data_IF_220082851643
#
_entry.id   IF_220082851643
#
_cell.length_a   1.000
_cell.length_b   1.000
_cell.length_c   1.000
_cell.angle_alpha   90.00
_cell.angle_beta   90.00
_cell.angle_gamma   90.00
#
_symmetry.space_group_name_H-M   'P 1'
#
loop_
_entity.id
_entity.type
_entity.pdbx_description
1 polymer ?
#
# COMPACT_ATOMS: atom_id res chain seq x y z
N UNK A 1 6.90 -33.30 11.79
CA UNK A 1 5.17 -33.01 11.33
C UNK A 1 5.35 -31.21 10.73
N UNK A 2 4.85 -30.85 9.45
CA UNK A 2 4.57 -29.78 9.33
C UNK A 2 3.17 -29.02 10.10
N UNK A 3 3.65 -28.01 10.43
CA UNK A 3 2.68 -27.60 11.40
C UNK A 3 1.58 -26.96 10.36
N UNK A 4 0.19 -26.98 10.61
CA UNK A 4 -1.40 -27.02 10.04
C UNK A 4 -1.40 -25.34 9.90
N UNK A 5 -0.97 -24.89 10.89
CA UNK A 5 -1.13 -23.54 11.56
C UNK A 5 0.13 -22.75 11.49
N UNK A 6 0.46 -21.63 11.31
CA UNK A 6 2.02 -21.09 11.76
C UNK A 6 1.45 -19.33 12.40
N UNK A 7 2.19 -19.20 13.77
CA UNK A 7 2.05 -17.51 13.83
C UNK A 7 3.46 -17.04 13.48
N UNK A 8 3.01 -15.68 12.96
CA UNK A 8 3.88 -15.23 12.48
C UNK A 8 4.17 -13.29 13.36
N UNK A 9 5.08 -13.23 13.75
CA UNK A 9 5.54 -11.61 13.97
C UNK A 9 5.84 -11.12 12.72
N UNK A 10 4.80 -9.85 12.52
CA UNK A 10 5.04 -9.38 11.23
C UNK A 10 5.58 -7.46 11.60
N UNK A 11 7.02 -7.13 11.56
CA UNK A 11 7.24 -6.02 11.64
C UNK A 11 7.16 -4.75 9.92
N UNK A 12 6.87 -3.34 9.77
CA UNK A 12 6.31 -2.67 8.98
C UNK A 12 7.02 -1.45 9.72
N UNK A 13 8.49 -1.35 8.59
CA UNK A 13 8.74 0.21 8.60
C UNK A 13 9.04 0.85 7.63
N UNK A 14 8.49 1.05 6.90
CA UNK A 14 9.03 1.16 5.34
C UNK A 14 9.35 2.57 5.03
N UNK A 15 7.75 3.39 6.17
CA UNK A 15 7.84 4.88 5.69
C UNK A 15 7.77 5.74 7.14
N UNK A 16 6.37 6.02 7.17
CA UNK A 16 6.32 6.86 8.54
C UNK A 16 5.38 6.23 9.81
N UNK A 17 5.18 5.10 9.59
CA UNK A 17 4.27 3.99 10.02
C UNK A 17 5.27 3.10 10.91
N UNK A 18 5.36 2.86 12.48
CA UNK A 18 5.67 1.56 12.89
C UNK A 18 5.07 1.05 13.06
N UNK A 19 4.98 -0.12 12.91
CA UNK A 19 4.03 -1.46 13.25
C UNK A 19 4.30 -2.94 13.34
N UNK A 20 3.65 -3.60 14.19
CA UNK A 20 3.73 -5.04 14.58
C UNK A 20 2.82 -5.48 14.40
N UNK A 21 2.49 -6.42 14.51
CA UNK A 21 1.09 -7.87 14.17
C UNK A 21 1.43 -9.15 14.41
N UNK A 22 0.74 -10.12 14.45
CA UNK A 22 0.64 -11.11 14.87
C UNK A 22 -0.40 -12.07 13.99
N UNK A 23 -0.22 -12.36 13.36
CA UNK A 23 -1.06 -13.08 12.51
C UNK A 23 -0.83 -14.85 12.46
N UNK A 24 -1.68 -15.73 12.77
CA UNK A 24 -1.80 -17.06 12.76
C UNK A 24 -1.92 -17.64 11.14
N UNK A 25 -1.82 -18.26 10.28
CA UNK A 25 -2.07 -18.51 9.04
C UNK A 25 -2.15 -19.63 9.01
N UNK A 26 -3.31 -20.47 7.98
CA UNK A 26 -3.24 -21.77 8.13
C UNK A 26 -3.01 -22.31 6.76
N UNK A 27 -2.56 -23.38 6.40
CA UNK A 27 -2.29 -23.95 4.96
C UNK A 27 -3.39 -24.04 3.64
N UNK A 28 -4.31 -23.61 4.03
CA UNK A 28 -5.66 -23.19 3.42
C UNK A 28 -5.67 -22.11 3.13
N UNK A 29 -4.22 -21.04 3.15
CA UNK A 29 -4.74 -19.96 3.16
C UNK A 29 -5.72 -18.60 3.93
N UNK A 30 -5.89 -18.90 5.01
CA UNK A 30 -6.71 -18.46 5.64
C UNK A 30 -5.80 -17.78 6.79
N UNK A 31 -6.01 -16.82 6.92
CA UNK A 31 -5.37 -16.07 8.17
C UNK A 31 -6.66 -15.51 9.29
N UNK A 32 -5.93 -15.25 10.60
CA UNK A 32 -6.80 -14.88 12.04
C UNK A 32 -5.52 -13.64 12.48
N UNK A 33 -5.91 -12.59 12.45
CA UNK A 33 -5.12 -11.05 12.82
C UNK A 33 -5.58 -11.05 14.31
N UNK A 34 -4.15 -11.84 15.36
CA UNK A 34 -4.42 -11.93 16.72
C UNK A 34 -4.10 -10.52 17.24
N UNK A 35 -3.41 -9.62 16.71
CA UNK A 35 -2.89 -8.37 17.39
C UNK A 35 -1.98 -7.72 16.00
N UNK A 36 -2.29 -6.00 16.29
CA UNK A 36 -2.23 -5.11 14.96
C UNK A 36 -1.51 -3.63 15.83
N UNK A 37 -0.97 -3.66 16.26
CA UNK A 37 -0.26 -2.34 16.59
C UNK A 37 0.12 -1.52 15.68
N UNK A 38 -0.06 -0.10 15.50
CA UNK A 38 0.30 0.82 14.50
C UNK A 38 1.09 1.76 15.67
N UNK A 39 2.05 2.23 15.28
CA UNK A 39 2.02 3.57 15.41
C UNK A 39 2.40 4.75 14.35
N UNK A 40 1.43 5.92 14.43
CA UNK A 40 1.79 6.61 13.47
C UNK A 40 3.07 8.27 13.75
N UNK A 41 3.81 8.34 12.90
CA UNK A 41 4.51 9.57 13.25
C UNK A 41 4.46 10.54 12.69
N UNK A 42 2.93 11.13 12.51
CA UNK A 42 2.39 12.07 11.65
C UNK A 42 2.60 13.61 12.23
N UNK A 43 2.28 13.46 13.79
CA UNK A 43 3.00 14.38 14.58
C UNK A 43 4.50 15.13 14.53
N UNK A 44 4.84 13.99 14.28
CA UNK A 44 6.72 13.87 14.33
C UNK A 44 6.83 14.56 12.97
N UNK A 45 6.30 14.41 11.34
CA UNK A 45 6.49 15.14 10.24
C UNK A 45 5.77 16.23 10.31
N UNK A 46 4.39 16.92 10.45
CA UNK A 46 3.57 17.26 10.28
C UNK A 46 4.28 18.91 10.16
N UNK A 47 5.40 19.25 11.58
CA UNK A 47 5.83 20.65 11.40
C UNK A 47 6.81 20.97 10.02
N UNK A 48 7.30 19.52 9.20
CA UNK A 48 7.68 19.53 8.00
C UNK A 48 6.73 19.79 6.79
N UNK A 49 5.79 19.25 6.60
CA UNK A 49 4.45 19.33 5.88
C UNK A 49 4.97 18.19 5.05
N UNK A 50 5.90 16.67 5.84
CA UNK A 50 5.93 15.58 4.73
C UNK A 50 6.60 14.72 6.12
N UNK A 51 7.06 13.68 5.44
CA UNK A 51 8.26 12.96 5.93
C UNK A 51 9.58 13.06 5.81
N UNK A 52 10.29 13.33 7.02
CA UNK A 52 11.56 13.29 7.47
C UNK A 52 12.06 12.11 7.44
N UNK A 53 13.11 11.13 6.65
CA UNK A 53 13.74 10.14 6.68
C UNK A 53 14.49 9.90 7.91
N UNK A 54 14.88 11.14 8.21
CA UNK A 54 16.35 10.84 9.55
C UNK A 54 15.01 10.87 10.88
N UNK A 55 14.45 11.46 11.22
CA UNK A 55 13.23 11.37 12.08
C UNK A 55 12.82 10.29 12.19
N UNK A 56 11.94 9.81 10.84
CA UNK A 56 11.34 8.47 10.83
C UNK A 56 12.23 7.24 11.62
N UNK A 57 13.45 6.62 10.55
CA UNK A 57 14.72 6.13 11.26
C UNK A 57 14.85 6.19 12.92
N UNK A 58 14.95 7.47 13.03
CA UNK A 58 15.10 7.41 15.00
C UNK A 58 13.47 7.11 15.68
N UNK A 59 12.56 7.57 15.31
CA UNK A 59 11.60 7.23 15.71
C UNK A 59 10.95 5.62 15.70
N UNK A 60 11.38 4.79 14.11
CA UNK A 60 11.82 3.79 14.36
C UNK A 60 12.25 2.78 15.63
N UNK A 61 13.63 3.15 15.63
CA UNK A 61 14.51 2.36 16.66
C UNK A 61 13.41 2.85 17.97
N UNK A 62 12.97 3.95 18.67
CA UNK A 62 12.63 3.85 19.98
C UNK A 62 11.29 3.45 19.92
N UNK A 63 10.38 3.14 19.01
CA UNK A 63 8.97 2.58 19.21
C UNK A 63 8.70 1.14 19.05
N UNK A 64 9.86 0.50 18.24
CA UNK A 64 9.57 -0.45 17.75
C UNK A 64 9.48 -2.17 18.82
N UNK A 65 10.75 -1.86 19.45
CA UNK A 65 10.29 -2.76 21.40
C UNK A 65 9.09 -3.03 21.79
N UNK A 66 8.92 -1.26 22.28
CA UNK A 66 7.54 -1.67 23.08
C UNK A 66 6.44 -1.88 22.48
N UNK A 67 6.24 -1.97 20.72
CA UNK A 67 5.42 -2.61 20.01
C UNK A 67 5.13 -4.20 19.57
N UNK A 68 6.30 -4.35 19.71
CA UNK A 68 6.32 -5.70 20.20
C UNK A 68 5.82 -6.64 21.00
N UNK A 69 6.59 -5.88 22.40
CA UNK A 69 5.41 -6.30 23.43
C UNK A 69 4.08 -6.06 23.67
N UNK A 70 3.63 -5.21 23.40
CA UNK A 70 1.88 -4.72 23.23
C UNK A 70 1.10 -5.71 22.57
N UNK A 71 1.76 -6.35 21.00
CA UNK A 71 1.54 -6.93 20.06
C UNK A 71 1.29 -8.63 20.53
N UNK A 72 2.52 -8.92 21.61
CA UNK A 72 2.13 -10.03 22.13
C UNK A 72 1.31 -10.16 23.29
N UNK A 73 1.27 -9.41 23.82
CA UNK A 73 0.30 -8.64 25.27
C UNK A 73 -1.04 -9.14 24.45
N UNK A 74 -1.28 -8.24 23.56
CA UNK A 74 -2.58 -8.53 22.92
C UNK A 74 -3.49 -9.40 22.14
N UNK A 75 -2.20 -10.29 21.29
CA UNK A 75 -2.05 -11.96 21.21
C UNK A 75 -2.13 -12.72 22.33
N UNK A 76 -2.45 -12.35 23.78
CA UNK A 76 -2.15 -13.51 25.00
C UNK A 76 -1.10 -14.48 24.37
N UNK A 77 0.17 -13.92 23.69
CA UNK A 77 1.24 -14.81 23.25
C UNK A 77 2.44 -14.45 23.90
N UNK A 78 3.11 -15.63 24.52
CA UNK A 78 4.88 -15.02 24.59
C UNK A 78 5.78 -15.26 23.58
N UNK A 79 7.05 -14.66 23.29
CA UNK A 79 7.43 -14.43 21.65
C UNK A 79 8.19 -16.04 21.08
N UNK A 80 8.08 -16.94 22.41
CA UNK A 80 8.69 -17.91 22.16
C UNK A 80 7.64 -18.92 21.42
N UNK A 81 6.36 -18.70 21.70
CA UNK A 81 5.10 -19.35 20.69
C UNK A 81 5.57 -18.72 18.85
N UNK A 82 6.02 -17.97 18.86
CA UNK A 82 6.14 -17.19 17.67
C UNK A 82 6.82 -17.98 16.17
N UNK A 83 5.89 -18.96 15.42
CA UNK A 83 6.83 -19.74 14.10
C UNK A 83 7.55 -18.62 13.71
N UNK A 84 7.88 -17.85 12.80
CA UNK A 84 9.05 -17.13 12.58
C UNK A 84 8.15 -15.48 12.41
N UNK A 85 9.27 -14.68 11.84
CA UNK A 85 9.19 -13.82 11.80
C UNK A 85 9.31 -13.28 10.44
N UNK A 86 8.21 -12.31 10.20
CA UNK A 86 8.93 -11.15 8.72
C UNK A 86 8.58 -9.75 9.30
N UNK A 87 9.57 -9.22 8.60
CA UNK A 87 9.91 -7.92 7.72
C UNK A 87 9.68 -7.00 6.28
N UNK A 88 9.24 -6.25 6.52
CA UNK A 88 9.66 -5.63 5.25
C UNK A 88 10.92 -5.15 4.95
N UNK A 89 11.37 -5.88 3.85
CA UNK A 89 12.69 -5.87 3.08
C UNK A 89 12.55 -4.61 2.25
N UNK A 90 11.69 -3.92 1.76
CA UNK A 90 11.23 -3.05 0.66
C UNK A 90 10.27 -2.87 0.06
N UNK A 91 9.67 -2.33 -1.25
CA UNK A 91 10.60 -0.75 -1.20
C UNK A 91 10.03 -0.46 0.07
N UNK A 92 10.80 1.27 -0.19
CA UNK A 92 10.82 2.19 1.18
C UNK A 92 11.86 2.90 1.55
N UNK A 93 11.80 4.03 2.53
CA UNK A 93 12.80 4.10 2.97
C UNK A 93 13.99 3.88 3.51
N UNK A 94 15.05 3.70 3.09
CA UNK A 94 16.30 2.62 3.11
C UNK A 94 16.69 2.91 5.18
N UNK A 95 16.54 4.04 5.81
CA UNK A 95 16.90 3.87 7.52
C UNK A 95 15.94 3.11 8.30
N UNK A 96 14.72 3.37 8.01
CA UNK A 96 13.61 2.65 8.60
C UNK A 96 13.49 1.13 8.31
N UNK A 97 13.13 0.56 6.74
CA UNK A 97 13.88 -0.62 6.49
C UNK A 97 14.80 -1.39 7.00
N UNK A 98 16.02 -0.54 7.73
CA UNK A 98 16.88 -1.46 7.87
C UNK A 98 16.65 -1.76 9.22
N UNK A 99 16.29 -0.84 10.29
CA UNK A 99 15.83 -0.76 11.61
C UNK A 99 14.57 -1.97 11.32
N UNK A 100 13.63 -2.02 10.91
CA UNK A 100 12.51 -3.17 10.94
C UNK A 100 13.16 -4.42 10.74
N UNK A 101 13.94 -4.67 9.69
CA UNK A 101 14.91 -5.61 9.42
C UNK A 101 15.56 -6.24 9.86
N UNK A 102 16.95 -5.44 10.70
CA UNK A 102 17.66 -5.90 11.63
C UNK A 102 17.28 -6.33 12.97
N UNK A 103 16.11 -5.69 13.58
CA UNK A 103 14.99 -6.33 14.32
C UNK A 103 14.80 -7.47 14.30
N UNK A 104 13.98 -7.98 13.48
CA UNK A 104 13.80 -9.24 12.97
C UNK A 104 14.79 -10.25 12.38
N UNK A 105 15.69 -9.70 12.26
CA UNK A 105 16.95 -10.99 11.97
C UNK A 105 17.42 -11.16 13.70
N UNK A 106 17.47 -10.05 14.55
CA UNK A 106 17.92 -10.22 15.94
C UNK A 106 17.04 -11.55 16.48
N UNK A 107 15.44 -11.28 16.29
CA UNK A 107 14.83 -12.02 16.73
C UNK A 107 14.85 -13.80 15.86
N UNK A 108 14.86 -13.49 15.25
CA UNK A 108 14.66 -14.98 13.70
C UNK A 108 16.05 -15.58 15.05
N UNK A 109 17.52 -14.89 14.51
CA UNK A 109 18.57 -15.56 15.21
C UNK A 109 18.30 -15.96 16.84
N UNK A 110 17.96 -14.73 17.17
CA UNK A 110 18.07 -15.52 18.94
C UNK A 110 16.68 -16.46 19.60
N UNK A 111 16.07 -16.59 18.49
CA UNK A 111 14.75 -18.10 19.29
C UNK A 111 15.08 -18.95 18.01
N UNK A 112 16.24 -18.95 17.13
CA UNK A 112 16.03 -19.89 15.92
C UNK A 112 15.17 -20.17 15.06
N UNK A 113 14.08 -19.67 14.68
CA UNK A 113 12.66 -19.73 13.77
C UNK A 113 13.36 -18.53 12.50
N UNK A 114 12.60 -19.19 11.64
CA UNK A 114 12.94 -18.77 10.07
C UNK A 114 12.73 -17.26 9.85
N UNK A 115 12.99 -16.56 9.43
CA UNK A 115 13.34 -14.96 8.96
C UNK A 115 12.35 -15.10 7.30
N UNK A 116 11.53 -14.13 7.35
CA UNK A 116 10.99 -13.70 5.89
C UNK A 116 11.17 -12.51 5.58
N UNK A 117 11.86 -11.86 4.38
CA UNK A 117 12.10 -10.27 4.32
C UNK A 117 10.40 -10.60 2.98
N UNK A 118 9.57 -9.54 3.33
CA UNK A 118 8.44 -9.34 2.55
C UNK A 118 8.67 -8.34 1.73
N UNK A 119 8.34 -8.02 0.74
CA UNK A 119 7.91 -7.11 -0.26
C UNK A 119 6.54 -6.09 0.12
N UNK A 120 6.95 -4.82 0.49
CA UNK A 120 5.68 -3.98 0.97
C UNK A 120 4.75 -3.91 -0.16
N UNK A 121 4.60 -4.03 -1.44
CA UNK A 121 3.64 -4.06 -2.01
C UNK A 121 2.87 -5.11 -2.09
N UNK A 122 3.33 -6.30 -1.89
CA UNK A 122 3.08 -7.65 -1.69
C UNK A 122 2.07 -7.70 -0.52
N UNK A 123 2.49 -6.91 0.50
CA UNK A 123 1.93 -6.78 1.43
C UNK A 123 0.52 -6.32 1.56
N UNK A 124 0.41 -4.72 0.95
CA UNK A 124 -0.80 -4.71 0.25
C UNK A 124 -1.82 -5.13 -0.56
N UNK A 125 -1.22 -6.00 -1.87
CA UNK A 125 -1.50 -6.80 -2.79
C UNK A 125 -2.10 -7.95 -2.39
N UNK A 126 -2.07 -8.53 -1.09
CA UNK A 126 -2.54 -9.94 -0.37
C UNK A 126 -3.36 -9.45 0.48
N UNK A 127 -3.28 -8.10 1.20
CA UNK A 127 -4.35 -7.78 2.37
C UNK A 127 -5.69 -8.48 1.90
N UNK A 128 -6.57 -7.67 0.61
CA UNK A 128 -7.57 -8.48 0.31
C UNK A 128 -8.22 -9.93 0.33
N UNK A 129 -7.33 -10.71 0.56
CA UNK A 129 -7.42 -12.42 1.15
C UNK A 129 -7.77 -12.39 2.35
N UNK A 130 -6.89 -11.45 2.72
CA UNK A 130 -6.84 -11.75 4.04
C UNK A 130 -8.02 -11.06 5.18
N UNK A 131 -8.54 -9.60 4.80
CA UNK A 131 -9.90 -9.04 5.14
C UNK A 131 -10.82 -9.50 4.45
N UNK A 132 -10.98 -10.10 3.40
CA UNK A 132 -12.57 -9.83 2.32
C UNK A 132 -12.56 -11.44 2.40
N UNK A 133 -11.68 -12.20 2.14
CA UNK A 133 -11.58 -13.60 1.88
C UNK A 133 -12.30 -14.13 0.65
N UNK A 134 -11.17 -13.33 -0.84
CA UNK A 134 -11.21 -13.18 -1.95
C UNK A 134 -10.11 -14.08 -2.24
N UNK A 135 -9.91 -14.46 -3.81
CA UNK A 135 -8.84 -15.31 -4.16
C UNK A 135 -8.34 -14.96 -5.58
N UNK A 136 -6.94 -15.18 -5.54
CA UNK A 136 -6.66 -15.10 -6.75
C UNK A 136 -7.34 -15.75 -8.16
N UNK A 137 -7.45 -15.13 -9.47
CA UNK A 137 -6.97 -13.86 -9.66
C UNK A 137 -7.93 -12.63 -9.68
N UNK A 138 -6.87 -11.59 -9.53
CA UNK A 138 -8.26 -10.22 -9.67
C UNK A 138 -6.90 -9.12 -9.99
N UNK A 139 -7.78 -7.80 -10.25
CA UNK A 139 -7.19 -6.94 -10.53
C UNK A 139 -6.95 -5.72 -9.78
N UNK A 140 -5.51 -5.39 -9.34
CA UNK A 140 -5.30 -4.06 -8.27
C UNK A 140 -5.20 -2.97 -8.46
N UNK A 141 -5.79 -1.62 -8.24
CA UNK A 141 -5.12 -0.50 -8.13
C UNK A 141 -4.65 -0.35 -6.90
N UNK A 142 -3.56 -0.38 -6.65
CA UNK A 142 -2.52 -0.17 -5.59
C UNK A 142 -2.10 1.25 -5.50
N UNK A 143 -2.50 2.37 -4.71
CA UNK A 143 -2.51 3.78 -4.58
C UNK A 143 -2.39 4.07 -3.35
N UNK A 144 -1.07 4.30 -2.90
CA UNK A 144 -0.67 5.27 -1.84
C UNK A 144 -0.08 6.20 -1.99
N UNK A 145 1.13 7.11 -0.93
CA UNK A 145 1.93 8.08 -0.88
C UNK A 145 2.60 8.09 -1.67
N UNK A 146 3.74 6.79 -1.80
CA UNK A 146 4.67 6.47 -2.85
C UNK A 146 4.28 5.68 -4.17
N UNK A 147 3.29 5.06 -4.08
CA UNK A 147 2.63 4.21 -5.21
C UNK A 147 1.38 4.75 -5.77
N UNK A 148 1.62 4.65 -6.98
CA UNK A 148 0.13 4.34 -8.21
C UNK A 148 0.09 3.48 -9.31
N UNK A 149 -0.17 2.05 -9.17
CA UNK A 149 0.40 0.81 -9.65
C UNK A 149 -1.20 0.09 -10.34
N UNK A 150 -1.20 0.17 -11.06
CA UNK A 150 -2.44 -1.21 -11.64
C UNK A 150 -1.36 -2.38 -11.68
N UNK A 151 -2.38 -3.33 -11.43
CA UNK A 151 -1.63 -4.66 -11.23
C UNK A 151 -2.32 -5.69 -11.43
N UNK A 152 -1.81 -6.78 -12.38
CA UNK A 152 -2.91 -8.13 -12.28
C UNK A 152 -2.46 -9.47 -11.37
N UNK A 153 -2.59 -9.25 -10.48
CA UNK A 153 -2.39 -10.40 -9.19
C UNK A 153 -3.13 -11.86 -10.14
N UNK A 154 -2.03 -12.76 -10.21
CA UNK A 154 -2.43 -13.82 -10.90
C UNK A 154 -2.58 -15.21 -9.69
N UNK A 155 -1.98 -14.75 -9.06
CA UNK A 155 -1.87 -16.10 -8.01
C UNK A 155 -0.86 -15.56 -6.27
N UNK A 156 -0.62 -15.94 -5.01
CA UNK A 156 0.40 -15.61 -5.04
C UNK A 156 1.48 -15.63 -5.42
N UNK A 157 2.41 -14.51 -5.44
CA UNK A 157 4.03 -14.26 -5.57
C UNK A 157 3.85 -14.43 -7.12
N UNK A 158 3.06 -13.95 -8.10
CA UNK A 158 2.76 -14.17 -9.23
C UNK A 158 1.94 -12.83 -9.91
N UNK A 159 2.82 -11.52 -10.15
CA UNK A 159 2.17 -9.94 -10.66
C UNK A 159 3.03 -9.90 -11.46
N UNK A 160 1.71 -9.30 -12.23
CA UNK A 160 2.11 -8.22 -13.64
C UNK A 160 1.49 -6.59 -13.56
N UNK A 161 2.59 -6.01 -13.77
CA UNK A 161 2.09 -4.41 -13.70
C UNK A 161 1.27 -4.11 -15.05
N UNK A 162 0.01 -3.48 -15.02
CA UNK A 162 -0.32 -3.48 -15.67
C UNK A 162 0.27 -1.88 -16.60
N UNK A 163 0.48 -0.84 -15.63
CA UNK A 163 0.93 0.33 -15.40
C UNK A 163 1.42 1.41 -14.15
N UNK A 164 2.05 1.96 -14.24
CA UNK A 164 2.61 3.10 -12.84
C UNK A 164 2.26 4.40 -13.38
N UNK A 165 2.40 4.79 -12.13
CA UNK A 165 2.89 6.33 -12.54
C UNK A 165 4.37 6.62 -12.68
N UNK A 166 4.41 7.81 -13.82
CA UNK A 166 5.35 7.97 -14.16
C UNK A 166 6.49 9.04 -13.98
N UNK A 167 5.72 9.49 -12.58
CA UNK A 167 6.25 10.97 -11.76
C UNK A 167 5.78 10.71 -10.22
N UNK A 168 4.93 11.96 -9.60
CA UNK A 168 4.03 11.47 -8.62
C UNK A 168 3.32 10.78 -8.23
N UNK A 169 3.01 10.25 -7.33
CA UNK A 169 2.31 8.83 -6.77
C UNK A 169 0.98 9.82 -6.61
N UNK A 170 -0.17 9.10 -6.86
CA UNK A 170 -1.80 10.00 -6.40
C UNK A 170 -1.40 10.98 -5.24
N UNK A 171 -0.98 10.14 -3.70
CA UNK A 171 -1.13 10.52 -2.54
C UNK A 171 -0.06 11.56 -2.54
N UNK A 172 1.49 11.41 -3.19
CA UNK A 172 2.11 12.65 -3.05
C UNK A 172 1.64 14.05 -4.04
N UNK A 173 0.79 13.57 -5.03
CA UNK A 173 -0.35 15.12 -5.64
C UNK A 173 -0.98 15.87 -4.77
N UNK A 174 -1.71 14.50 -3.86
CA UNK A 174 -2.61 15.11 -2.32
C UNK A 174 -1.91 16.08 -1.69
N UNK A 175 -0.70 15.45 -1.21
CA UNK A 175 0.25 16.06 -0.14
C UNK A 175 1.00 17.38 -0.59
N UNK A 176 1.09 17.62 -1.84
CA UNK A 176 1.83 18.64 -2.08
C UNK A 176 0.53 19.90 -2.72
N UNK A 177 -0.55 19.21 -3.46
CA UNK A 177 -1.48 20.40 -2.96
C UNK A 177 -1.75 20.84 -1.82
N UNK A 178 -2.12 19.73 -0.95
CA UNK A 178 -2.81 20.82 0.44
C UNK A 178 -1.61 21.21 1.07
N UNK A 179 0.14 20.90 1.42
CA UNK A 179 0.77 21.89 1.21
C UNK A 179 1.06 23.35 1.18
N UNK A 180 0.73 23.27 -0.56
CA UNK A 180 0.87 24.82 -1.65
C UNK A 180 -0.58 25.12 -1.07
N UNK A 181 -1.88 24.68 -0.56
CA UNK A 181 -3.26 25.30 0.31
C UNK A 181 -3.23 25.46 1.47
N UNK A 182 -2.19 25.15 2.26
CA UNK A 182 -2.07 25.42 3.33
C UNK A 182 -2.89 25.07 4.61
N UNK A 183 -3.79 23.81 3.95
CA UNK A 183 -4.76 23.31 4.33
C UNK A 183 -4.40 22.09 5.42
N UNK A 184 -3.09 21.59 5.76
CA UNK A 184 -2.64 20.49 6.81
C UNK A 184 -2.02 19.40 6.32
N UNK A 185 -2.06 18.42 7.14
CA UNK A 185 -1.29 17.13 6.77
C UNK A 185 -1.74 16.05 7.76
N UNK A 186 -2.25 14.41 7.31
CA UNK A 186 -1.54 14.29 5.87
C UNK A 186 -2.66 14.85 5.12
N UNK A 187 -1.88 15.23 3.70
CA UNK A 187 -2.87 16.37 2.68
C UNK A 187 -4.05 15.51 1.72
N UNK A 188 -4.07 13.77 1.84
CA UNK A 188 -5.10 13.41 1.78
C UNK A 188 -6.44 13.54 2.21
N UNK A 189 -6.42 13.29 3.37
CA UNK A 189 -7.89 13.56 4.26
C UNK A 189 -7.70 15.25 4.16
N UNK A 190 -7.19 16.08 4.48
CA UNK A 190 -7.24 17.25 4.70
C UNK A 190 -7.77 18.29 3.16
N UNK A 191 -7.41 17.34 2.71
CA UNK A 191 -7.85 17.81 0.74
C UNK A 191 -9.30 17.31 0.34
N UNK A 192 -9.28 16.53 1.11
CA UNK A 192 -10.51 15.39 0.49
C UNK A 192 -11.93 16.19 1.83
N UNK A 193 -11.53 16.50 3.20
CA UNK A 193 -12.42 17.33 3.78
C UNK A 193 -12.86 18.90 3.67
N UNK A 194 -11.77 19.23 2.69
CA UNK A 194 -12.04 20.57 2.05
C UNK A 194 -13.12 20.08 0.90
N UNK A 195 -12.58 19.32 -0.24
CA UNK A 195 -13.56 18.98 -1.37
C UNK A 195 -15.20 18.81 -1.02
N UNK A 196 -15.24 18.26 0.12
CA UNK A 196 -16.43 18.16 0.39
C UNK A 196 -17.85 19.70 0.33
N UNK A 197 -16.82 20.83 0.19
CA UNK A 197 -17.86 21.82 0.70
C UNK A 197 -17.64 22.65 -0.57
N UNK A 198 -17.01 22.29 -1.77
CA UNK A 198 -16.57 22.88 -2.78
C UNK A 198 -17.56 22.42 -4.14
N UNK A 199 -17.10 23.21 -5.17
CA UNK A 199 -17.83 22.61 -6.81
C UNK A 199 -16.49 22.02 -7.69
N UNK A 200 -16.85 20.82 -7.65
CA UNK A 200 -15.64 20.08 -8.26
C UNK A 200 -15.54 20.52 -9.91
N UNK A 201 -16.39 20.97 -10.37
CA UNK A 201 -16.92 21.51 -11.72
C UNK A 201 -16.15 22.96 -11.77
N UNK A 202 -15.55 23.83 -11.04
CA UNK A 202 -15.61 25.15 -10.85
C UNK A 202 -14.33 25.54 -11.86
N UNK A 203 -13.39 24.98 -11.66
CA UNK A 203 -12.06 24.91 -12.21
C UNK A 203 -11.59 23.44 -13.45
N UNK A 204 -11.32 23.62 -14.04
CA UNK A 204 -11.13 22.91 -15.45
C UNK A 204 -9.49 22.67 -14.98
N UNK A 205 -8.89 21.60 -13.92
CA UNK A 205 -7.46 21.22 -13.96
C UNK A 205 -6.80 20.26 -15.51
N UNK A 206 -6.06 19.67 -15.68
CA UNK A 206 -5.13 18.78 -16.90
C UNK A 206 -5.82 17.64 -15.98
N UNK A 207 -5.52 16.41 -17.36
CA UNK A 207 -6.30 14.94 -17.00
C UNK A 207 -4.86 14.22 -17.62
N UNK A 208 -3.68 14.39 -17.37
CA UNK A 208 -2.28 14.12 -17.90
C UNK A 208 -2.31 12.40 -18.51
N UNK A 209 -1.69 11.92 -19.50
CA UNK A 209 -1.63 11.06 -20.25
C UNK A 209 -3.53 10.47 -20.85
N UNK A 210 -4.52 11.08 -20.53
CA UNK A 210 -5.76 10.44 -20.89
C UNK A 210 -5.94 10.10 -22.22
N UNK A 211 -5.52 10.47 -22.85
CA UNK A 211 -5.51 10.13 -24.09
C UNK A 211 -4.30 8.76 -24.97
N UNK A 212 -3.57 9.17 -23.93
CA UNK A 212 -2.19 8.11 -23.93
C UNK A 212 -2.77 5.95 -24.36
N UNK A 213 -2.13 5.79 -25.10
CA UNK A 213 -3.25 4.08 -25.37
C UNK A 213 -2.32 3.62 -23.55
N UNK A 214 -2.04 3.74 -23.32
CA UNK A 214 -0.90 3.15 -22.09
C UNK A 214 -1.64 3.09 -21.04
N UNK A 215 -1.40 2.53 -19.65
CA UNK A 215 -2.46 2.39 -18.62
C UNK A 215 -1.72 3.12 -17.70
N UNK A 216 -0.54 4.44 -17.84
CA UNK A 216 0.41 4.93 -17.33
C UNK A 216 -0.26 6.05 -16.33
N UNK A 217 0.37 6.52 -15.24
CA UNK A 217 -0.24 7.91 -14.44
C UNK A 217 0.46 9.19 -14.78
N UNK A 218 -0.15 10.24 -14.48
CA UNK A 218 1.09 11.26 -14.25
C UNK A 218 0.23 12.38 -13.55
N UNK A 219 0.82 12.49 -12.39
CA UNK A 219 0.32 13.17 -11.59
C UNK A 219 0.85 14.61 -11.57
N UNK A 220 2.11 14.79 -11.51
CA UNK A 220 3.42 15.95 -11.39
C UNK A 220 2.78 17.23 -12.36
N UNK A 221 2.36 17.14 -13.44
CA UNK A 221 1.52 18.36 -13.77
C UNK A 221 0.14 18.89 -12.67
N UNK A 222 -0.29 18.59 -12.26
CA UNK A 222 -1.50 18.97 -11.58
C UNK A 222 -0.96 20.11 -10.42
N UNK A 223 -0.35 19.52 -9.73
CA UNK A 223 0.27 20.91 -8.98
C UNK A 223 0.60 22.10 -9.74
N UNK A 224 1.48 21.82 -10.90
CA UNK A 224 1.99 23.61 -11.44
C UNK A 224 0.50 23.78 -11.71
N UNK A 225 -0.44 23.17 -12.23
CA UNK A 225 -1.80 23.75 -12.78
C UNK A 225 -2.69 24.45 -11.75
N UNK A 226 -2.10 23.44 -10.36
CA UNK A 226 -3.17 24.29 -8.77
C UNK A 226 -2.69 25.49 -8.89
N UNK A 227 -1.07 25.38 -8.74
CA UNK A 227 -0.27 26.93 -8.27
C UNK A 227 -0.73 27.88 -9.30
N UNK A 228 -0.60 27.58 -10.66
CA UNK A 228 -1.62 28.81 -12.04
C UNK A 228 -2.80 29.27 -11.80
N UNK A 229 -3.73 28.52 -11.22
CA UNK A 229 -4.95 28.94 -11.50
C UNK A 229 -5.40 29.51 -9.56
N UNK A 230 -4.55 28.83 -8.88
CA UNK A 230 -4.46 30.01 -7.86
C UNK A 230 -4.07 31.73 -7.29
N UNK A 231 -2.70 31.49 -8.13
CA UNK A 231 -2.20 33.07 -8.38
C UNK A 231 -3.27 33.57 -9.01
N UNK A 232 -4.59 33.34 -10.04
CA UNK A 232 -4.88 34.09 -10.78
C UNK A 232 -6.62 34.67 -10.00
N UNK A 233 -6.51 34.29 -9.35
CA UNK A 233 -7.61 34.78 -8.25
C UNK A 233 -7.78 34.74 -6.84
N UNK A 234 -6.06 35.69 -6.56
CA UNK A 234 -5.83 36.50 -5.24
C UNK A 234 -6.19 37.61 -4.92
N UNK A 235 -7.29 37.69 -3.96
CA UNK A 235 -6.99 37.02 -2.63
C UNK A 235 -7.80 35.68 -2.62
N UNK A 236 -7.81 34.35 -1.91
CA UNK A 236 -8.14 33.51 -2.17
C UNK A 236 -8.86 33.35 -0.59
N UNK A 237 -10.27 33.50 -0.96
CA UNK A 237 -11.32 33.12 0.32
C UNK A 237 -11.34 31.43 0.44
N UNK A 238 -12.46 30.78 1.28
CA UNK A 238 -12.82 29.60 2.00
C UNK A 238 -13.79 28.98 0.91
N UNK A 239 -14.55 29.64 0.42
CA UNK A 239 -15.23 29.29 -0.69
C UNK A 239 -14.36 28.45 -1.88
N UNK A 240 -13.62 29.00 -2.53
CA UNK A 240 -12.55 29.63 -3.72
C UNK A 240 -12.07 28.47 -2.99
N UNK A 241 -11.18 28.48 -1.96
CA UNK A 241 -10.36 27.57 -1.69
C UNK A 241 -10.79 25.90 -1.46
N UNK A 242 -12.26 26.05 -1.51
CA UNK A 242 -13.04 24.71 -1.25
C UNK A 242 -13.09 24.38 -2.86
N UNK A 243 -13.45 25.10 -3.74
CA UNK A 243 -13.55 25.08 -5.03
C UNK A 243 -12.53 23.93 -5.87
N UNK A 244 -11.46 24.74 -5.64
CA UNK A 244 -10.04 24.22 -5.67
C UNK A 244 -9.72 23.03 -5.33
N UNK A 245 -9.70 22.66 -4.46
CA UNK A 245 -9.77 21.62 -3.31
C UNK A 245 -10.30 20.48 -4.21
N UNK A 246 -12.00 20.58 -4.46
CA UNK A 246 -13.22 20.48 -5.21
C UNK A 246 -12.50 19.75 -6.32
N UNK A 247 -12.36 20.52 -7.24
CA UNK A 247 -11.94 20.67 -8.83
C UNK A 247 -10.80 19.97 -9.08
N UNK A 248 -9.38 19.90 -8.03
CA UNK A 248 -8.46 19.34 -7.88
C UNK A 248 -8.66 17.52 -7.77
N UNK A 249 -8.92 17.34 -6.78
CA UNK A 249 -9.49 16.08 -6.52
C UNK A 249 -10.43 15.45 -7.84
N UNK A 250 -11.11 16.11 -7.89
CA UNK A 250 -11.92 15.13 -9.54
C UNK A 250 -11.10 15.37 -10.72
N UNK A 251 -9.83 15.96 -10.46
CA UNK A 251 -8.86 15.78 -11.58
C UNK A 251 -8.26 14.60 -11.44
N UNK A 252 -7.74 14.23 -10.33
CA UNK A 252 -7.53 13.32 -10.09
C UNK A 252 -7.88 11.75 -9.46
N UNK A 253 -9.43 11.61 -9.25
CA UNK A 253 -10.36 11.03 -9.76
C UNK A 253 -10.21 10.29 -11.12
N UNK A 254 -10.49 11.66 -11.86
CA UNK A 254 -10.72 11.28 -13.46
C UNK A 254 -9.56 10.09 -14.20
N UNK A 255 -8.73 10.85 -13.47
CA UNK A 255 -7.09 10.32 -14.49
C UNK A 255 -7.34 8.78 -13.60
N UNK A 256 -7.56 8.33 -12.33
CA UNK A 256 -7.58 6.78 -11.88
C UNK A 256 -8.98 6.44 -12.56
N UNK A 257 -9.77 6.81 -12.08
CA UNK A 257 -10.87 6.54 -13.68
C UNK A 257 -10.66 5.64 -14.55
N UNK A 258 -9.65 6.85 -15.59
CA UNK A 258 -9.58 6.64 -17.01
C UNK A 258 -9.01 5.39 -17.26
N UNK A 259 -7.70 5.36 -16.26
CA UNK A 259 -6.37 4.72 -16.50
C UNK A 259 -6.98 3.12 -15.74
N UNK A 260 -7.63 3.29 -14.86
CA UNK A 260 -8.21 1.67 -14.00
C UNK A 260 -9.43 1.18 -15.87
N UNK A 261 -10.12 1.75 -15.69
CA UNK A 261 -11.19 1.00 -16.63
C UNK A 261 -10.15 1.34 -18.03
N UNK A 262 -9.06 1.59 -18.56
CA UNK A 262 -8.29 1.15 -19.73
C UNK A 262 -7.50 -0.21 -19.15
N UNK A 263 -6.88 -0.27 -17.94
CA UNK A 263 -6.31 -1.53 -17.42
C UNK A 263 -7.28 -3.05 -17.51
N UNK A 264 -8.78 -2.58 -16.84
CA UNK A 264 -9.76 -3.62 -17.10
C UNK A 264 -10.05 -4.22 -18.62
N UNK A 265 -10.58 -3.36 -19.57
CA UNK A 265 -10.52 -3.93 -20.57
C UNK A 265 -9.40 -4.19 -21.06
N UNK A 266 -8.04 -3.47 -20.62
CA UNK A 266 -6.89 -4.85 -21.93
C UNK A 266 -6.56 -5.76 -20.88
N UNK A 267 -6.92 -6.02 -19.70
CA UNK A 267 -6.61 -7.65 -18.93
C UNK A 267 -7.70 -8.33 -19.45
N UNK A 268 -9.14 -7.97 -19.34
CA UNK A 268 -10.66 -8.80 -19.82
C UNK A 268 -10.27 -9.54 -20.98
N UNK A 269 -9.92 -8.32 -22.27
CA UNK A 269 -9.19 -9.24 -23.52
C UNK A 269 -7.60 -10.04 -23.46
N UNK A 270 -7.08 -9.75 -23.08
CA UNK A 270 -5.97 -10.76 -22.96
C UNK A 270 -5.96 -11.94 -22.24
N UNK A 271 -6.67 -11.81 -21.29
CA UNK A 271 -7.36 -13.05 -20.34
C UNK A 271 -8.94 -13.66 -20.62
N UNK A 272 -9.28 -14.04 -22.22
CA UNK A 272 -10.35 -14.41 -22.09
C UNK A 272 -10.72 -15.68 -21.60
N UNK A 273 -9.86 -16.76 -21.27
CA UNK A 273 -10.23 -17.55 -20.87
C UNK A 273 -10.35 -17.67 -19.44
N UNK A 274 -9.74 -16.60 -18.54
CA UNK A 274 -9.72 -16.44 -17.12
C UNK A 274 -10.92 -15.99 -16.39
N UNK A 275 -11.54 -16.27 -15.51
CA UNK A 275 -12.53 -15.35 -14.96
C UNK A 275 -11.87 -14.43 -14.00
N UNK A 276 -12.27 -13.03 -14.31
CA UNK A 276 -11.81 -12.11 -13.04
C UNK A 276 -13.10 -11.53 -12.85
N UNK A 277 -13.13 -11.79 -11.30
CA UNK A 277 -14.56 -11.22 -10.48
C UNK A 277 -14.25 -9.87 -10.02
N UNK A 278 -12.92 -9.99 -9.60
CA UNK A 278 -12.84 -8.70 -8.62
C UNK A 278 -12.22 -7.87 -9.22
N UNK A 279 -12.72 -6.28 -8.61
CA UNK A 279 -11.41 -5.20 -9.31
C UNK A 279 -11.08 -4.64 -7.53
N UNK A 280 -10.17 -4.79 -7.54
CA UNK A 280 -9.25 -4.49 -6.18
C UNK A 280 -8.71 -2.92 -5.79
N UNK A 281 -9.02 -2.65 -4.87
CA UNK A 281 -8.11 -0.73 -4.29
C UNK A 281 -7.84 -1.33 -2.99
N UNK A 282 -5.74 -0.88 -3.01
CA UNK A 282 -5.52 -1.11 -1.53
C UNK A 282 -4.37 0.41 -2.01
N UNK A 283 -4.21 0.65 -0.61
CA UNK A 283 -3.10 1.62 -0.13
C UNK A 283 -4.13 2.90 0.00
N UNK A 284 -3.38 3.55 0.77
CA UNK A 284 -3.76 4.67 1.44
C UNK A 284 -4.84 6.13 0.74
N UNK A 285 -4.44 6.17 -0.03
CA UNK A 285 -5.24 7.23 -1.06
C UNK A 285 -6.81 5.93 -1.59
N UNK A 286 -6.93 4.53 -1.23
CA UNK A 286 -7.98 4.07 -1.60
C UNK A 286 -8.77 4.08 -0.19
N UNK A 287 -8.42 5.03 0.88
CA UNK A 287 -9.46 4.98 1.81
C UNK A 287 -10.32 6.56 1.32
N UNK A 288 -10.16 7.63 0.69
CA UNK A 288 -10.84 8.68 -0.26
C UNK A 288 -11.98 8.04 -0.92
N UNK A 289 -13.13 8.13 -0.16
CA UNK A 289 -14.67 7.85 -0.20
C UNK A 289 -15.39 8.42 -1.91
N UNK A 290 -14.52 9.27 -2.50
CA UNK A 290 -15.10 9.69 -3.65
C UNK A 290 -13.89 9.23 -4.71
N UNK A 291 -12.91 8.35 -4.58
CA UNK A 291 -12.00 7.53 -5.30
C UNK A 291 -12.80 5.99 -5.41
N UNK A 292 -13.56 5.64 -4.49
CA UNK A 292 -14.30 4.41 -3.98
C UNK A 292 -15.16 4.21 -5.04
N UNK A 293 -16.35 5.45 -4.20
CA UNK A 293 -17.66 5.62 -4.97
C UNK A 293 -17.36 5.73 -6.66
N UNK A 294 -15.96 5.94 -7.06
CA UNK A 294 -16.10 5.86 -8.31
C UNK A 294 -15.39 5.02 -9.26
N UNK A 295 -14.56 4.26 -8.29
CA UNK A 295 -14.27 2.49 -8.98
C UNK A 295 -15.06 1.62 -8.94
N UNK A 296 -16.19 1.52 -7.90
CA UNK A 296 -16.89 0.79 -7.54
C UNK A 296 -18.39 0.55 -8.95
N UNK A 297 -18.35 2.81 -9.20
CA UNK A 297 -19.03 2.72 -10.43
C UNK A 297 -18.19 1.41 -11.62
N UNK A 298 -16.89 1.32 -12.04
CA UNK A 298 -16.05 1.45 -13.31
C UNK A 298 -16.64 -0.44 -12.88
N UNK A 299 -16.52 -0.85 -11.40
CA UNK A 299 -16.62 -2.27 -11.81
C UNK A 299 -17.64 -2.63 -11.88
N UNK A 300 -18.57 -2.21 -11.27
CA UNK A 300 -20.00 -2.67 -11.84
C UNK A 300 -20.12 -2.73 -13.58
N UNK A 301 -20.03 -1.32 -14.82
CA UNK A 301 -19.75 -1.59 -15.71
C UNK A 301 -19.01 -2.80 -16.33
N UNK A 302 -18.08 -3.16 -15.39
CA UNK A 302 -17.15 -4.47 -16.12
C UNK A 302 -17.74 -5.21 -15.51
N UNK A 303 -18.80 -5.85 -14.62
CA UNK A 303 -19.60 -7.06 -14.18
C UNK A 303 -18.33 -7.20 -13.09
N UNK A 304 -18.01 -6.81 -12.46
CA UNK A 304 -16.98 -7.06 -11.36
C UNK A 304 -17.40 -6.35 -10.27
N UNK A 305 -16.67 -7.07 -8.94
CA UNK A 305 -17.11 -6.75 -7.91
C UNK A 305 -16.03 -5.82 -7.35
N UNK A 306 -16.26 -4.55 -7.06
CA UNK A 306 -15.04 -3.71 -6.23
C UNK A 306 -15.16 -4.52 -5.05
N UNK A 307 -13.70 -4.34 -4.38
CA UNK A 307 -13.32 -4.79 -3.13
C UNK A 307 -12.07 -3.83 -2.81
N UNK A 308 -12.52 -3.27 -1.43
CA UNK A 308 -11.24 -2.57 -0.66
C UNK A 308 -11.58 -3.14 0.85
N UNK A 309 -9.95 -3.24 1.16
CA UNK A 309 -9.98 -3.62 2.07
C UNK A 309 -10.54 -2.51 3.69
N UNK A 310 -10.90 -2.83 4.85
CA UNK A 310 -11.22 -2.13 5.96
C UNK A 310 -10.15 -1.06 5.98
N UNK A 311 -10.59 0.55 6.70
CA UNK A 311 -9.86 1.57 6.39
C UNK A 311 -8.59 1.17 7.02
N UNK A 312 -8.73 0.81 8.34
CA UNK A 312 -7.06 0.86 9.01
C UNK A 312 -6.54 -0.74 8.45
N UNK A 313 -6.70 -1.34 7.34
CA UNK A 313 -5.78 -1.57 6.67
C UNK A 313 -5.30 -1.48 5.58
N UNK A 314 -5.94 -0.15 4.98
CA UNK A 314 -5.29 0.18 3.53
C UNK A 314 -4.30 0.78 4.08
N UNK A 315 -3.83 1.42 5.34
CA UNK A 315 -2.22 2.41 5.00
C UNK A 315 -1.60 0.99 5.85
N UNK A 316 -0.69 1.38 5.81
CA UNK A 316 0.46 0.51 6.40
C UNK A 316 0.41 0.30 7.60
N UNK A 317 0.43 -0.73 7.84
CA UNK A 317 0.56 -2.02 8.99
C UNK A 317 1.00 -3.60 8.68
N UNK A 318 1.67 -3.93 9.70
CA UNK A 318 2.09 -4.77 9.98
C UNK A 318 1.55 -6.37 9.52
N UNK A 319 0.06 -6.30 9.68
CA UNK A 319 -0.83 -7.29 9.75
C UNK A 319 -0.61 -7.99 8.59
N UNK A 320 -0.39 -6.76 7.16
CA UNK A 320 -0.04 -7.61 5.24
C UNK A 320 1.46 -8.51 5.73
N UNK A 321 2.04 -7.80 6.70
CA UNK A 321 3.54 -8.57 6.11
C UNK A 321 3.61 -10.00 6.82
N UNK A 322 2.69 -9.27 8.63
CA UNK A 322 2.76 -11.49 9.00
C UNK A 322 2.30 -12.28 7.91
N UNK A 323 0.88 -11.90 7.20
CA UNK A 323 0.33 -12.30 6.51
C UNK A 323 1.00 -13.41 5.21
N UNK A 324 1.49 -12.37 4.56
CA UNK A 324 2.83 -12.34 3.21
C UNK A 324 3.99 -13.68 3.80
N UNK A 325 4.19 -13.03 5.10
CA UNK A 325 5.30 -13.84 5.48
C UNK A 325 4.99 -15.13 6.45
N UNK A 326 3.47 -15.47 6.61
CA UNK A 326 2.94 -17.13 6.60
C UNK A 326 2.84 -17.68 5.46
N UNK A 327 2.10 -17.23 4.30
CA UNK A 327 2.02 -17.61 3.41
C UNK A 327 3.47 -18.21 2.71
N UNK A 328 4.28 -17.62 2.98
CA UNK A 328 5.29 -17.67 2.28
C UNK A 328 6.31 -19.15 3.44
N UNK A 329 6.39 -19.21 4.62
CA UNK A 329 6.80 -19.86 5.53
C UNK A 329 6.08 -21.21 5.37
N UNK A 330 4.36 -21.38 5.10
CA UNK A 330 3.87 -22.34 4.92
C UNK A 330 4.44 -23.33 3.54
N UNK A 331 4.80 -22.40 2.35
CA UNK A 331 5.10 -23.04 1.33
C UNK A 331 6.45 -22.96 1.29
N UNK A 332 7.04 -23.77 2.34
CA UNK A 332 8.79 -23.62 2.60
C UNK A 332 9.72 -22.70 2.21
N UNK A 333 9.20 -21.16 2.06
CA UNK A 333 10.04 -20.51 1.59
C UNK A 333 10.46 -19.29 2.64
N UNK A 334 11.64 -19.26 2.87
CA UNK A 334 12.69 -18.49 3.99
C UNK A 334 13.76 -17.88 3.30
N UNK A 335 14.20 -16.93 4.40
CA UNK A 335 15.35 -16.17 4.01
C UNK A 335 16.59 -16.64 4.93
N UNK A 336 17.81 -16.19 4.21
CA UNK A 336 19.09 -16.22 5.22
C UNK A 336 19.14 -14.67 5.56
N UNK A 337 19.94 -14.62 7.11
CA UNK A 337 20.37 -13.43 7.64
C UNK A 337 20.95 -12.73 6.49
N UNK A 338 21.44 -12.65 5.68
CA UNK A 338 22.42 -11.45 4.99
C UNK A 338 21.30 -10.96 3.80
N UNK A 339 19.86 -11.24 4.17
CA UNK A 339 18.58 -10.73 3.11
C UNK A 339 18.94 -9.16 3.36
N UNK A 340 19.39 -8.32 2.18
CA UNK A 340 19.27 -6.59 2.11
C UNK A 340 18.08 -6.14 2.57
N UNK A 341 18.08 -5.14 2.82
CA UNK A 341 17.01 -3.78 2.62
C UNK A 341 17.10 -3.41 1.38
N UNK A 342 16.16 -3.61 0.48
CA UNK A 342 15.74 -2.46 -0.99
C UNK A 342 15.10 -1.57 -1.16
N UNK A 343 15.42 -0.10 -0.94
CA UNK A 343 14.94 0.98 -1.10
C UNK A 343 13.57 1.56 -2.33
N UNK A 344 14.27 -0.18 -3.56
CA UNK A 344 13.46 0.15 -4.62
C UNK A 344 13.53 -1.26 -4.91
N UNK A 345 11.98 -1.89 -5.38
CA UNK A 345 12.20 -3.09 -5.57
C UNK A 345 10.73 -3.84 -5.98
N UNK A 346 10.63 -4.10 -6.93
CA UNK A 346 9.21 -4.05 -8.24
C UNK A 346 8.80 -5.73 -8.07
N UNK A 347 7.55 -5.35 -7.57
CA UNK A 347 6.58 -6.46 -7.52
C UNK A 347 6.87 -7.42 -8.74
N UNK A 348 7.32 -7.07 -9.85
CA UNK A 348 7.50 -7.94 -10.61
C UNK A 348 8.90 -8.47 -10.70
N UNK A 349 9.59 -8.27 -10.19
CA UNK A 349 10.78 -9.05 -9.44
C UNK A 349 10.42 -10.47 -8.90
N UNK A 350 9.55 -10.71 -8.09
CA UNK A 350 9.08 -11.71 -7.24
C UNK A 350 8.68 -12.76 -8.09
N UNK A 351 7.81 -12.55 -9.28
CA UNK A 351 7.50 -13.83 -10.06
C UNK A 351 8.97 -14.04 -10.59
N UNK A 352 9.94 -13.40 -11.03
CA UNK A 352 11.09 -13.88 -11.39
C UNK A 352 11.86 -14.81 -10.74
N UNK A 353 12.29 -14.42 -9.50
CA UNK A 353 12.65 -15.58 -8.46
C UNK A 353 11.60 -16.78 -8.04
N UNK A 354 10.94 -17.40 -8.67
CA UNK A 354 10.12 -18.08 -8.39
C UNK A 354 10.16 -19.22 -9.96
N UNK A 355 10.55 -18.71 -10.98
CA UNK A 355 10.93 -19.10 -11.98
C UNK A 355 12.53 -19.46 -12.16
N UNK A 356 13.32 -19.19 -11.26
CA UNK A 356 14.76 -19.60 -11.03
C UNK A 356 15.25 -20.54 -10.18
N UNK A 357 14.72 -21.69 -9.97
CA UNK A 357 14.46 -22.24 -8.51
C UNK A 357 14.44 -23.52 -9.28
N UNK A 358 14.80 -24.27 -9.95
CA UNK A 358 14.69 -25.79 -10.46
C UNK A 358 14.89 -26.83 -9.12
N UNK A 359 13.73 -27.21 -8.76
CA UNK A 359 13.29 -28.16 -7.92
C UNK A 359 14.55 -29.44 -7.94
N UNK A 360 15.56 -29.02 -7.60
CA UNK A 360 16.46 -30.72 -7.49
C UNK A 360 15.74 -31.75 -6.19
N UNK A 361 15.31 -32.26 -7.38
CA UNK A 361 14.80 -33.92 -6.94
C UNK A 361 15.99 -34.36 -6.18
N UNK A 362 16.38 -34.25 -5.37
CA UNK A 362 17.17 -35.63 -5.07
C UNK A 362 16.43 -36.86 -4.76
#
# INVERSE_FOLDING_TARGET
MKKENVKILGIESSCDETAVSIVEVSKSDKGKILSNIVFSQIDEHSPFGGVVPEIASRSHVETLNPLIDQALEEACLKIDEIDGVAATSGPGLIGGLIVGLTTAKGIALGLNIPLIGVNHLEGHALTPILTNDISPPYILLLVSGGHTQLIMVKSIGQYSQIGTTIDDAAGEAFDKAAKFLDIGYPGGPALENLAKKGNNKKYNFPRPLQNSSECNFSFSGLKTSLIREAKKIEPINDGTLADLAASYQEAIIDCIKIKSEKAIRKILKENQNTEIQYFVASGGVASNKAIRDSLEVIADKHAMQFIAPPMKFCTDNAAMIAWVGGLRLLRGQKDKLNIPARARWSLEELSLIHISEPTRRS
#
